data_IF_566374443258
#
_entry.id   IF_566374443258
#
_cell.length_a   1.000
_cell.length_b   1.000
_cell.length_c   1.000
_cell.angle_alpha   90.00
_cell.angle_beta   90.00
_cell.angle_gamma   90.00
#
_symmetry.space_group_name_H-M   'P 1'
#
loop_
_entity.id
_entity.type
_entity.pdbx_description
1 polymer ?
#
# COMPACT_ATOMS: atom_id res chain seq x y z
N UNK A 1 10.88 8.65 -22.92
CA UNK A 1 12.10 9.55 -22.30
C UNK A 1 12.40 8.98 -21.32
N UNK A 2 13.81 8.78 -21.14
CA UNK A 2 14.43 8.61 -20.39
C UNK A 2 14.68 8.97 -19.09
N UNK A 3 14.45 9.54 -17.38
CA UNK A 3 14.72 10.16 -16.58
C UNK A 3 15.95 9.76 -15.63
N UNK A 4 17.61 9.75 -15.80
CA UNK A 4 18.22 9.09 -15.43
C UNK A 4 18.21 9.71 -13.63
N UNK A 5 18.48 8.72 -12.85
CA UNK A 5 19.53 9.27 -11.28
C UNK A 5 20.03 10.30 -11.36
N UNK A 6 19.81 11.47 -10.27
CA UNK A 6 21.20 12.27 -10.48
C UNK A 6 22.02 11.56 -9.20
N UNK A 7 22.81 12.32 -9.19
CA UNK A 7 24.11 12.00 -8.59
C UNK A 7 24.36 13.29 -7.40
N UNK A 8 24.68 13.23 -6.16
CA UNK A 8 24.86 13.97 -4.81
C UNK A 8 26.10 14.84 -5.49
N UNK A 9 25.70 15.92 -5.67
CA UNK A 9 26.84 17.31 -5.76
C UNK A 9 26.84 17.50 -7.51
N UNK A 10 25.69 17.11 -8.31
CA UNK A 10 25.55 17.61 -9.28
C UNK A 10 26.13 19.06 -9.89
N UNK A 11 26.25 19.53 -11.10
CA UNK A 11 26.34 20.60 -11.84
C UNK A 11 25.11 21.46 -11.78
N UNK A 12 23.94 20.72 -11.99
CA UNK A 12 22.59 21.75 -11.89
C UNK A 12 22.33 21.87 -10.37
N UNK A 13 22.69 21.72 -9.58
CA UNK A 13 22.43 22.15 -8.28
C UNK A 13 21.03 21.03 -8.07
N UNK A 14 20.35 20.17 -8.32
CA UNK A 14 18.82 19.46 -8.45
C UNK A 14 19.34 18.24 -7.66
N UNK A 15 18.55 17.56 -6.54
CA UNK A 15 18.52 17.32 -5.77
C UNK A 15 18.63 15.64 -6.18
N UNK A 16 17.46 15.34 -6.67
CA UNK A 16 16.98 13.98 -7.34
C UNK A 16 16.01 14.09 -8.84
N UNK A 17 16.09 12.65 -9.07
CA UNK A 17 15.34 12.82 -10.12
C UNK A 17 13.89 12.58 -9.77
N UNK A 18 12.84 12.46 -10.47
CA UNK A 18 11.80 11.96 -9.89
C UNK A 18 11.02 10.56 -10.59
N UNK A 19 10.62 9.86 -10.01
CA UNK A 19 10.45 8.87 -10.53
C UNK A 19 8.63 8.46 -10.22
N UNK A 20 8.27 8.48 -11.01
CA UNK A 20 6.66 8.51 -11.21
C UNK A 20 6.06 7.48 -12.19
N UNK A 21 5.06 6.34 -12.00
CA UNK A 21 4.88 6.27 -11.25
C UNK A 21 5.85 5.42 -10.11
N UNK A 22 5.34 5.38 -8.49
CA UNK A 22 6.12 3.90 -7.78
C UNK A 22 4.92 3.67 -6.79
N UNK A 23 5.51 3.08 -6.26
CA UNK A 23 4.79 2.29 -4.97
C UNK A 23 3.59 1.70 -5.07
N UNK A 24 3.37 0.84 -6.20
CA UNK A 24 2.55 0.03 -6.99
C UNK A 24 2.36 -1.20 -6.04
N UNK A 25 3.19 -2.21 -6.41
CA UNK A 25 3.17 -3.64 -5.52
C UNK A 25 4.42 -3.90 -4.79
N UNK A 26 4.90 -4.38 -3.59
CA UNK A 26 6.11 -4.38 -2.20
C UNK A 26 5.85 -5.62 -1.54
N UNK A 27 6.61 -5.62 -0.90
CA UNK A 27 6.96 -7.21 -0.25
C UNK A 27 6.02 -7.13 0.94
N UNK A 28 5.05 -5.78 1.71
CA UNK A 28 4.39 -5.90 2.82
C UNK A 28 2.92 -5.91 2.21
N UNK A 29 2.58 -5.75 1.18
CA UNK A 29 1.30 -6.29 0.39
C UNK A 29 1.18 -6.98 -0.50
N UNK A 30 1.58 -8.27 -0.23
CA UNK A 30 1.62 -9.18 -1.44
C UNK A 30 0.45 -9.64 -2.39
N UNK A 31 0.15 -9.55 -3.41
CA UNK A 31 -1.01 -10.14 -4.53
C UNK A 31 -1.88 -11.38 -4.16
N UNK A 32 -2.88 -11.16 -3.53
CA UNK A 32 -3.40 -12.39 -3.12
C UNK A 32 -4.71 -13.52 -4.76
N UNK A 33 -4.72 -14.33 -4.95
CA UNK A 33 -5.36 -15.60 -5.74
C UNK A 33 -6.46 -16.25 -5.41
N UNK A 34 -7.44 -16.62 -6.01
CA UNK A 34 -8.18 -17.36 -6.17
C UNK A 34 -8.00 -18.24 -7.27
N UNK A 35 -7.32 -19.25 -6.97
CA UNK A 35 -7.77 -20.57 -8.26
C UNK A 35 -8.89 -21.20 -8.45
N UNK A 36 -9.94 -21.13 -7.34
CA UNK A 36 -11.51 -21.28 -7.48
C UNK A 36 -12.34 -20.34 -8.85
N UNK A 37 -11.97 -19.40 -8.92
CA UNK A 37 -12.56 -18.12 -9.63
C UNK A 37 -11.68 -17.81 -11.12
N UNK A 38 -10.36 -17.82 -10.78
CA UNK A 38 -9.57 -17.96 -11.56
C UNK A 38 -9.04 -16.14 -11.16
N UNK A 39 -9.27 -15.46 -10.29
CA UNK A 39 -9.07 -14.03 -10.10
C UNK A 39 -7.75 -13.46 -9.40
N UNK A 40 -6.90 -12.85 -9.65
CA UNK A 40 -6.16 -12.17 -9.16
C UNK A 40 -6.31 -10.69 -8.39
N UNK A 41 -6.11 -10.67 -7.16
CA UNK A 41 -6.23 -9.38 -6.34
C UNK A 41 -4.70 -8.79 -5.79
N UNK A 42 -4.98 -7.35 -6.67
CA UNK A 42 -3.59 -6.79 -6.25
C UNK A 42 -4.28 -5.23 -5.88
N UNK A 43 -3.41 -5.23 -4.44
CA UNK A 43 -3.19 -4.08 -3.81
C UNK A 43 -1.87 -3.00 -4.09
N UNK A 44 -2.63 -2.04 -4.95
CA UNK A 44 -1.40 -0.93 -5.29
C UNK A 44 -1.60 0.45 -4.50
N UNK A 45 -0.78 1.19 -4.43
CA UNK A 45 -0.45 2.80 -4.72
C UNK A 45 0.00 3.76 -5.49
N UNK A 46 -0.69 4.77 -5.91
CA UNK A 46 0.23 5.71 -6.42
C UNK A 46 1.16 6.44 -5.88
N UNK A 47 1.99 6.71 -6.32
CA UNK A 47 2.94 8.01 -5.50
C UNK A 47 4.08 8.09 -6.46
N UNK A 48 5.12 9.19 -6.11
CA UNK A 48 6.47 9.52 -6.52
C UNK A 48 6.95 9.52 -5.84
N UNK A 49 8.24 8.96 -6.16
CA UNK A 49 9.53 8.99 -4.92
C UNK A 49 10.91 9.44 -5.96
N UNK A 50 11.89 10.21 -4.80
CA UNK A 50 13.07 10.51 -5.35
C UNK A 50 14.29 9.76 -4.70
N UNK A 51 15.21 9.28 -5.53
CA UNK A 51 16.46 8.48 -5.06
C UNK A 51 17.35 9.57 -5.74
N UNK A 52 18.48 9.73 -5.47
CA UNK A 52 19.56 10.06 -5.09
C UNK A 52 20.44 9.12 -5.43
N UNK A 53 21.93 9.66 -6.71
CA UNK A 53 22.62 8.44 -6.69
C UNK A 53 24.30 8.72 -5.84
N UNK A 54 24.29 7.98 -4.89
CA UNK A 54 25.88 8.16 -4.21
C UNK A 54 27.08 7.20 -4.28
N UNK A 55 28.08 7.00 -4.39
CA UNK A 55 29.06 6.01 -4.07
C UNK A 55 28.70 5.21 -3.03
N UNK A 56 29.21 3.62 -3.04
CA UNK A 56 28.63 2.75 -2.06
C UNK A 56 29.61 3.13 -0.59
N UNK A 57 30.95 3.66 -0.94
CA UNK A 57 31.49 4.49 0.56
C UNK A 57 30.63 5.18 1.29
N UNK A 58 29.58 6.37 0.39
CA UNK A 58 29.02 7.13 1.37
C UNK A 58 27.72 6.44 1.83
N UNK A 59 27.47 5.54 1.06
CA UNK A 59 25.80 4.69 1.47
C UNK A 59 26.08 3.79 2.87
N UNK A 60 27.57 3.11 2.90
CA UNK A 60 27.94 2.54 4.01
C UNK A 60 28.36 3.36 5.14
N UNK A 61 28.04 4.84 5.45
CA UNK A 61 28.17 5.99 6.50
C UNK A 61 27.04 5.70 6.94
N UNK A 62 25.69 5.72 6.08
CA UNK A 62 24.52 5.66 6.78
C UNK A 62 24.16 4.62 7.63
N UNK A 63 24.98 3.60 7.85
CA UNK A 63 24.75 2.41 8.87
C UNK A 63 26.14 2.30 10.00
N UNK A 64 25.86 2.32 11.08
CA UNK A 64 26.49 2.03 12.27
C UNK A 64 27.43 0.46 11.74
N UNK A 65 26.65 -0.67 11.66
CA UNK A 65 27.22 -2.03 11.24
C UNK A 65 26.60 -2.44 9.79
N UNK A 66 27.12 -1.72 9.05
CA UNK A 66 26.95 -2.61 7.34
C UNK A 66 27.13 -3.98 7.02
N UNK A 67 26.41 -4.52 6.49
CA UNK A 67 26.74 -6.06 6.52
C UNK A 67 27.47 -6.26 5.23
N UNK A 68 28.85 -6.51 5.00
CA UNK A 68 29.68 -6.88 3.45
C UNK A 68 30.82 -6.48 3.94
N UNK A 69 31.77 -6.87 2.85
CA UNK A 69 33.24 -6.18 2.85
C UNK A 69 33.43 -5.69 1.46
N UNK A 70 32.50 -6.38 0.90
CA UNK A 70 32.39 -5.10 -0.72
C UNK A 70 31.85 -4.36 -0.58
N UNK A 71 32.28 -3.09 -0.83
CA UNK A 71 31.11 -1.77 -1.22
C UNK A 71 30.48 -1.68 -2.68
N UNK A 72 29.48 -1.38 -2.73
CA UNK A 72 28.91 -1.38 -4.22
C UNK A 72 29.69 -0.13 -4.60
N UNK A 73 29.62 0.00 -6.07
CA UNK A 73 30.50 0.72 -6.93
C UNK A 73 29.33 2.46 -6.64
N UNK A 74 28.00 1.96 -6.64
CA UNK A 74 27.08 2.75 -6.65
C UNK A 74 25.88 2.62 -5.49
N UNK A 75 25.31 3.12 -4.91
CA UNK A 75 23.89 3.13 -4.27
C UNK A 75 22.78 4.01 -3.69
N UNK A 76 21.27 3.71 -3.93
CA UNK A 76 20.46 4.63 -3.60
C UNK A 76 20.34 5.48 -2.49
N UNK A 77 20.54 6.45 -2.37
CA UNK A 77 20.76 7.60 -1.31
C UNK A 77 19.26 7.92 -1.22
N UNK A 78 18.42 8.63 -0.14
CA UNK A 78 17.90 9.17 -0.33
C UNK A 78 17.60 10.64 -0.81
N UNK A 79 16.24 10.67 -1.87
CA UNK A 79 16.21 12.08 -2.66
C UNK A 79 15.50 13.00 -2.80
N UNK A 80 14.93 12.86 -1.19
CA UNK A 80 14.00 13.90 -0.13
C UNK A 80 12.28 13.74 -0.47
N UNK A 81 11.61 14.91 0.18
CA UNK A 81 10.27 14.13 0.04
C UNK A 81 9.57 13.91 -0.95
N UNK A 82 8.70 13.19 -0.82
CA UNK A 82 7.75 12.85 -2.31
C UNK A 82 6.62 14.37 -2.37
N UNK A 83 6.83 14.59 -3.36
CA UNK A 83 5.76 16.05 -3.57
C UNK A 83 4.75 16.11 -3.74
N UNK A 84 4.41 17.27 -2.84
CA UNK A 84 2.64 17.28 -2.22
C UNK A 84 2.19 18.65 -2.25
N UNK A 85 0.95 18.54 -2.94
CA UNK A 85 0.40 20.08 -3.00
C UNK A 85 0.49 20.79 -1.22
N UNK A 86 0.91 21.49 -0.96
CA UNK A 86 0.96 22.48 -0.07
C UNK A 86 0.09 22.36 1.04
N UNK A 87 -0.87 22.04 0.56
CA UNK A 87 -2.16 21.31 1.49
C UNK A 87 -1.92 20.29 1.58
N UNK A 88 -0.85 19.36 1.55
CA UNK A 88 -0.73 17.79 1.73
C UNK A 88 -1.56 16.70 1.26
N UNK A 89 -2.54 17.49 -0.22
CA UNK A 89 -3.04 16.52 -1.18
C UNK A 89 -1.80 15.73 -1.81
N UNK A 90 -2.02 14.72 -2.04
CA UNK A 90 -0.94 13.68 -3.19
C UNK A 90 -1.09 14.61 -4.37
N UNK A 91 -0.12 14.18 -5.18
CA UNK A 91 0.19 14.61 -6.56
C UNK A 91 -0.94 13.71 -7.32
N UNK A 92 -0.75 12.53 -7.33
CA UNK A 92 -1.74 11.65 -8.42
C UNK A 92 -3.27 12.01 -7.83
N UNK A 93 -4.75 11.99 -9.15
CA UNK A 93 -5.63 11.69 -8.77
C UNK A 93 -5.83 10.36 -7.92
N UNK A 94 -7.05 10.64 -7.18
CA UNK A 94 -7.66 9.17 -6.39
C UNK A 94 -7.84 8.21 -7.51
N UNK A 95 -7.69 6.90 -6.76
CA UNK A 95 -7.51 6.13 -5.66
C UNK A 95 -6.23 6.23 -5.41
N UNK A 96 -5.61 6.95 -4.36
CA UNK A 96 -4.69 7.03 -3.85
C UNK A 96 -3.83 5.51 -3.29
N UNK A 97 -4.74 4.63 -2.98
CA UNK A 97 -4.71 2.96 -2.74
C UNK A 97 -6.05 2.57 -3.14
N UNK A 98 -5.90 1.42 -3.74
CA UNK A 98 -6.61 0.35 -4.74
C UNK A 98 -6.42 -1.01 -4.30
N UNK A 99 -7.35 -1.47 -4.39
CA UNK A 99 -7.78 -2.96 -5.07
C UNK A 99 -7.95 -2.97 -6.05
N UNK A 100 -7.22 -4.18 -7.01
CA UNK A 100 -7.82 -4.03 -8.76
C UNK A 100 -7.68 -6.15 -8.48
N UNK A 101 -9.42 -6.21 -8.92
CA UNK A 101 -9.21 -7.59 -9.06
C UNK A 101 -8.98 -7.45 -11.13
N UNK A 102 -8.35 -8.89 -10.78
CA UNK A 102 -8.01 -9.27 -12.61
C UNK A 102 -8.19 -10.34 -13.02
N UNK A 103 -8.78 -10.83 -14.33
CA UNK A 103 -8.94 -12.19 -14.32
C UNK A 103 -8.01 -13.03 -15.18
N UNK A 104 -7.42 -13.92 -14.70
CA UNK A 104 -6.26 -15.01 -14.58
C UNK A 104 -6.15 -15.28 -16.11
N UNK A 105 -7.27 -15.67 -16.66
CA UNK A 105 -7.26 -16.39 -18.00
C UNK A 105 -7.01 -14.83 -19.25
N UNK A 106 -7.83 -13.77 -19.24
CA UNK A 106 -7.86 -13.01 -19.66
C UNK A 106 -6.66 -11.65 -19.89
N UNK A 107 -6.06 -11.25 -18.37
CA UNK A 107 -5.59 -10.23 -17.78
C UNK A 107 -6.37 -8.89 -17.76
N UNK A 108 -8.13 -9.13 -18.16
CA UNK A 108 -8.96 -8.15 -17.86
C UNK A 108 -9.22 -7.61 -16.69
N UNK A 109 -9.17 -6.18 -16.27
CA UNK A 109 -9.58 -5.66 -14.89
C UNK A 109 -11.16 -5.87 -14.26
N UNK A 110 -11.06 -6.57 -13.78
CA UNK A 110 -13.05 -6.79 -13.21
C UNK A 110 -13.62 -5.66 -12.80
N UNK A 111 -13.13 -5.56 -11.96
CA UNK A 111 -12.91 -4.17 -11.13
C UNK A 111 -11.89 -3.46 -10.48
N UNK A 112 -12.24 -2.00 -9.97
CA UNK A 112 -11.55 -1.31 -9.02
C UNK A 112 -11.93 -0.86 -7.78
N UNK A 113 -11.22 -0.56 -6.65
CA UNK A 113 -11.96 -0.12 -5.33
C UNK A 113 -10.79 0.82 -4.92
N UNK A 114 -11.33 1.67 -4.34
CA UNK A 114 -10.21 2.50 -3.13
C UNK A 114 -9.97 1.21 -1.97
N UNK A 115 -8.96 1.22 -0.99
CA UNK A 115 -8.68 0.91 -0.12
C UNK A 115 -9.22 1.85 1.47
N UNK A 116 -10.08 1.43 2.66
CA UNK A 116 -9.88 2.15 3.29
C UNK A 116 -11.34 3.22 2.96
N UNK A 117 -11.30 4.24 3.77
CA UNK A 117 -12.04 5.60 3.70
C UNK A 117 -10.77 6.88 3.21
N UNK A 118 -11.41 7.84 2.57
CA UNK A 118 -10.74 8.99 2.44
C UNK A 118 -10.12 9.54 4.12
N UNK A 119 -8.96 9.85 4.04
CA UNK A 119 -8.67 10.36 6.17
C UNK A 119 -9.00 11.38 6.12
N UNK A 120 -9.30 12.16 7.34
CA UNK A 120 -10.41 12.87 7.71
C UNK A 120 -9.18 14.52 7.42
N UNK A 121 -7.66 14.28 7.04
CA UNK A 121 -6.72 15.57 6.60
C UNK A 121 -7.43 16.28 4.90
N UNK A 122 -7.51 15.05 4.73
CA UNK A 122 -8.18 15.48 3.16
C UNK A 122 -9.47 15.86 2.96
N UNK A 123 -10.51 15.22 3.73
CA UNK A 123 -11.78 14.89 3.69
C UNK A 123 -12.00 16.47 4.07
N UNK A 124 -11.71 17.19 5.61
CA UNK A 124 -12.10 18.15 5.74
C UNK A 124 -11.04 19.61 5.68
N UNK A 125 -10.66 19.28 4.53
CA UNK A 125 -10.01 20.77 4.23
C UNK A 125 -11.15 21.66 3.33
N UNK A 126 -10.99 22.96 3.98
CA UNK A 126 -12.04 23.48 3.54
C UNK A 126 -11.55 24.32 2.07
N UNK A 127 -10.70 23.67 1.13
CA UNK A 127 -10.79 24.54 0.02
C UNK A 127 -11.44 22.93 -0.85
N UNK A 128 -11.75 21.55 -0.21
CA UNK A 128 -12.83 20.82 -0.75
C UNK A 128 -14.25 20.88 -0.71
N UNK A 129 -14.49 22.20 0.15
CA UNK A 129 -15.91 22.20 0.93
C UNK A 129 -16.79 22.13 -0.24
N UNK A 130 -17.88 21.38 -0.28
CA UNK A 130 -19.09 21.55 -2.31
C UNK A 130 -18.53 20.64 -3.16
N UNK A 131 -17.69 20.03 -2.61
CA UNK A 131 -16.49 19.11 -4.04
C UNK A 131 -16.92 17.74 -3.41
N UNK A 132 -17.48 16.98 -4.61
CA UNK A 132 -17.70 15.59 -4.23
C UNK A 132 -16.20 14.77 -4.77
N UNK A 133 -15.33 14.34 -3.90
CA UNK A 133 -14.25 13.63 -4.19
C UNK A 133 -14.24 12.19 -4.08
N UNK A 134 -15.25 11.80 -3.87
CA UNK A 134 -15.60 10.31 -3.73
C UNK A 134 -15.11 9.56 -2.12
N UNK A 135 -14.80 8.59 -2.34
CA UNK A 135 -13.37 7.49 -1.40
C UNK A 135 -12.30 7.40 -2.81
N UNK A 136 -11.42 8.19 -1.80
CA UNK A 136 -9.97 8.75 -2.38
C UNK A 136 -8.49 7.33 -2.03
N UNK A 137 -9.50 6.23 -1.37
CA UNK A 137 -8.58 5.39 -0.45
C UNK A 137 -7.64 6.43 0.51
N UNK A 138 -7.04 5.40 1.48
CA UNK A 138 -6.09 6.05 2.55
C UNK A 138 -4.84 6.06 2.19
N UNK A 139 -4.25 5.90 0.79
CA UNK A 139 -2.97 5.91 0.45
C UNK A 139 -2.06 4.61 1.06
N UNK A 140 -2.84 4.01 1.80
CA UNK A 140 -1.80 2.57 2.64
C UNK A 140 -1.44 1.95 1.77
N UNK A 141 -0.37 0.95 1.56
CA UNK A 141 0.14 -0.45 1.65
C UNK A 141 -0.90 -1.03 2.33
N UNK A 142 -1.70 -1.87 1.53
CA UNK A 142 -2.50 -3.00 2.85
C UNK A 142 -2.37 -4.10 2.14
N UNK A 143 -2.27 -4.85 3.33
CA UNK A 143 -2.27 -6.17 3.17
C UNK A 143 -3.82 -7.24 2.88
N UNK A 144 -3.45 -8.31 1.67
CA UNK A 144 -4.58 -9.03 1.23
C UNK A 144 -4.49 -10.49 2.03
N UNK A 145 -5.52 -10.95 1.90
CA UNK A 145 -6.03 -12.13 2.20
C UNK A 145 -7.37 -12.83 1.35
N UNK A 146 -7.39 -13.59 0.88
CA UNK A 146 -8.71 -14.46 0.05
C UNK A 146 -9.03 -15.56 0.91
N UNK A 147 -10.38 -15.61 1.30
CA UNK A 147 -11.13 -17.02 1.60
C UNK A 147 -11.73 -18.01 0.92
N UNK A 148 -12.51 -18.66 0.61
CA UNK A 148 -13.19 -19.50 -0.16
C UNK A 148 -14.48 -18.77 -0.86
N UNK A 149 -14.60 -17.36 0.20
CA UNK A 149 -16.14 -16.93 0.40
C UNK A 149 -15.74 -15.28 0.23
N UNK A 150 -14.43 -14.54 0.78
CA UNK A 150 -14.42 -12.95 0.84
C UNK A 150 -12.79 -13.11 0.50
N UNK A 151 -12.95 -11.88 -0.06
CA UNK A 151 -12.16 -11.17 0.04
C UNK A 151 -11.49 -10.64 1.20
N UNK A 152 -10.18 -10.47 1.80
CA UNK A 152 -10.33 -9.44 2.86
C UNK A 152 -9.13 -8.49 2.86
N UNK A 153 -9.19 -7.52 3.70
CA UNK A 153 -7.99 -6.55 3.43
C UNK A 153 -8.49 -5.94 4.99
N UNK A 154 -6.60 -5.64 5.59
CA UNK A 154 -7.31 -4.42 7.02
C UNK A 154 -6.14 -3.17 6.45
N UNK A 155 -6.71 -2.11 6.78
CA UNK A 155 -6.61 -0.65 6.85
C UNK A 155 -7.41 0.04 7.27
N UNK A 156 -7.25 1.71 7.50
CA UNK A 156 -8.15 2.55 8.17
C UNK A 156 -8.95 3.51 7.71
N UNK A 157 -10.17 3.73 8.49
CA UNK A 157 -11.71 4.75 8.46
C UNK A 157 -10.94 6.12 8.41
N UNK A 158 -11.71 6.67 8.11
CA UNK A 158 -11.47 8.28 7.82
C UNK A 158 -10.90 8.69 8.40
N UNK A 159 -10.92 8.65 10.25
CA UNK A 159 -10.35 9.17 11.60
C UNK A 159 -9.25 8.72 11.81
N UNK A 160 -8.47 7.08 11.00
CA UNK A 160 -7.53 6.73 11.60
C UNK A 160 -8.04 5.03 12.29
N UNK A 161 -9.26 4.85 12.16
CA UNK A 161 -9.42 3.75 13.36
C UNK A 161 -9.07 2.55 12.65
N UNK A 162 -8.31 1.64 12.69
CA UNK A 162 -7.70 0.22 12.46
C UNK A 162 -9.02 -0.75 11.99
N UNK A 163 -8.98 -1.37 10.97
CA UNK A 163 -10.09 -2.54 10.65
C UNK A 163 -9.85 -3.25 9.74
N UNK A 164 -10.53 -4.50 9.60
CA UNK A 164 -10.37 -5.62 9.09
C UNK A 164 -11.64 -5.43 8.17
N UNK A 165 -11.22 -5.25 6.76
CA UNK A 165 -12.33 -5.08 5.83
C UNK A 165 -12.63 -6.27 4.84
N UNK A 166 -14.20 -7.24 4.82
CA UNK A 166 -14.74 -8.05 3.96
C UNK A 166 -15.35 -7.66 2.76
N UNK A 167 -15.05 -8.11 1.33
CA UNK A 167 -15.26 -7.93 0.18
C UNK A 167 -16.02 -8.88 -0.56
N UNK A 168 -17.21 -8.93 -1.36
CA UNK A 168 -17.40 -9.90 -2.11
C UNK A 168 -16.13 -10.26 -3.27
N UNK A 169 -15.58 -10.87 -3.48
CA UNK A 169 -14.67 -11.44 -4.58
C UNK A 169 -14.89 -11.18 -5.91
N UNK A 170 -16.35 -11.03 -6.38
CA UNK A 170 -16.78 -11.05 -7.83
C UNK A 170 -17.04 -9.47 -8.32
N UNK A 171 -17.56 -8.58 -7.17
CA UNK A 171 -17.77 -7.11 -7.64
C UNK A 171 -16.93 -6.28 -6.57
N UNK A 172 -15.93 -6.95 -5.80
CA UNK A 172 -15.54 -5.41 -4.77
C UNK A 172 -16.47 -4.87 -3.66
N UNK A 173 -17.41 -5.26 -3.37
CA UNK A 173 -18.60 -4.99 -2.99
C UNK A 173 -18.12 -4.95 -1.27
N UNK A 174 -18.18 -3.99 -0.13
CA UNK A 174 -18.24 -4.15 1.15
C UNK A 174 -19.22 -4.96 1.67
N UNK A 175 -19.05 -5.90 2.00
CA UNK A 175 -19.51 -6.82 2.77
C UNK A 175 -19.94 -6.96 4.40
N UNK A 176 -18.77 -6.26 5.07
CA UNK A 176 -18.78 -5.97 6.20
C UNK A 176 -17.33 -5.89 6.54
N UNK A 177 -17.07 -5.19 8.06
CA UNK A 177 -15.76 -4.72 8.40
C UNK A 177 -15.76 -5.16 10.08
N UNK A 178 -15.00 -5.47 10.68
CA UNK A 178 -14.61 -5.16 11.94
C UNK A 178 -13.37 -4.52 12.62
N UNK A 179 -13.78 -3.42 13.62
CA UNK A 179 -12.25 -2.59 14.12
C UNK A 179 -11.38 -3.79 15.01
N UNK A 180 -10.05 -3.38 14.59
CA UNK A 180 -8.90 -4.15 15.08
C UNK A 180 -7.90 -3.74 15.88
N UNK A 181 -7.40 -3.89 16.89
CA UNK A 181 -6.42 -3.50 17.75
C UNK A 181 -5.51 -2.55 17.43
N UNK A 182 -4.78 -2.26 16.66
CA UNK A 182 -3.58 -1.85 15.63
C UNK A 182 -4.36 -2.22 14.36
N UNK A 183 -3.47 -1.24 13.20
CA UNK A 183 -3.42 -1.24 11.51
C UNK A 183 -2.29 -2.88 11.50
N UNK A 184 -2.54 -3.45 10.23
CA UNK A 184 -1.96 -4.63 10.31
C UNK A 184 -0.69 -3.87 8.98
N UNK A 185 0.27 -4.44 8.53
CA UNK A 185 1.65 -4.29 7.78
C UNK A 185 2.12 -5.49 7.00
N UNK A 186 1.27 -6.13 7.61
CA UNK A 186 2.25 -7.61 6.60
C UNK A 186 1.49 -8.56 6.68
N UNK A 187 1.30 -9.75 5.68
CA UNK A 187 0.18 -10.65 5.38
C UNK A 187 -0.39 -11.20 6.90
N UNK A 188 -1.52 -11.41 5.97
CA UNK A 188 -2.60 -12.14 7.03
C UNK A 188 -2.91 -13.69 6.38
N UNK A 189 -3.22 -14.62 7.65
CA UNK A 189 -3.38 -16.07 7.85
C UNK A 189 -4.79 -16.48 7.75
N UNK A 190 -5.59 -17.42 7.32
CA UNK A 190 -6.46 -18.22 7.82
C UNK A 190 -6.38 -19.90 7.93
N UNK A 191 -6.80 -19.64 9.33
CA UNK A 191 -6.73 -21.27 9.66
C UNK A 191 -7.92 -21.88 10.43
N UNK A 192 -8.53 -22.52 10.08
CA UNK A 192 -9.70 -23.87 11.09
C UNK A 192 -8.61 -24.38 12.07
N UNK A 193 -9.38 -24.09 13.38
CA UNK A 193 -8.79 -24.94 15.02
C UNK A 193 -10.26 -24.74 15.94
N UNK A 194 -10.89 -26.62 15.86
CA UNK A 194 -11.86 -27.02 15.99
C UNK A 194 -13.17 -26.75 15.80
N UNK A 195 -12.79 -26.64 14.48
CA UNK A 195 -14.10 -26.98 13.32
C UNK A 195 -14.60 -25.21 13.06
N UNK A 196 -13.82 -24.18 13.63
CA UNK A 196 -13.94 -22.64 13.47
C UNK A 196 -12.78 -21.99 12.69
N UNK A 197 -13.41 -20.85 11.97
CA UNK A 197 -12.26 -20.03 10.95
C UNK A 197 -11.88 -19.05 11.62
N UNK A 198 -10.42 -18.97 11.80
CA UNK A 198 -9.45 -17.58 12.54
C UNK A 198 -8.61 -16.93 11.03
N UNK A 199 -8.85 -15.73 11.52
CA UNK A 199 -7.93 -14.81 10.96
C UNK A 199 -7.51 -14.49 11.58
N UNK A 200 -5.63 -14.57 11.58
CA UNK A 200 -4.90 -13.75 11.66
C UNK A 200 -4.10 -12.99 11.51
N UNK A 201 -4.02 -11.70 12.20
CA UNK A 201 -3.46 -10.46 11.82
C UNK A 201 -1.87 -10.29 12.94
N UNK A 202 -1.09 -9.30 12.07
CA UNK A 202 0.04 -9.12 12.54
C UNK A 202 -0.11 -7.05 13.06
N UNK A 203 -1.17 -7.36 14.21
CA UNK A 203 -1.20 -5.95 14.65
C UNK A 203 -0.31 -5.20 15.48
N UNK A 204 0.67 -3.96 15.12
CA UNK A 204 2.05 -3.84 15.29
C UNK A 204 2.48 -4.60 15.98
N UNK A 205 3.29 -5.07 17.12
CA UNK A 205 4.39 -5.77 17.41
C UNK A 205 3.45 -7.04 18.16
N UNK A 206 2.45 -7.34 17.89
CA UNK A 206 1.90 -8.76 18.34
C UNK A 206 0.79 -9.66 17.29
N UNK A 207 0.53 -10.81 17.54
CA UNK A 207 -0.45 -11.41 16.65
C UNK A 207 -1.32 -11.25 17.11
N UNK A 208 -2.68 -11.01 16.59
CA UNK A 208 -4.30 -11.23 16.41
C UNK A 208 -5.03 -12.15 15.80
N UNK A 209 -6.07 -12.99 16.76
CA UNK A 209 -6.74 -14.21 16.16
C UNK A 209 -7.73 -13.48 16.21
N UNK A 210 -8.53 -13.39 15.12
CA UNK A 210 -10.12 -13.31 15.22
C UNK A 210 -10.61 -14.55 14.56
N UNK A 211 -12.24 -14.83 15.64
CA UNK A 211 -12.79 -15.88 15.40
C UNK A 211 -13.77 -15.14 14.36
N UNK A 212 -14.13 -15.76 13.06
CA UNK A 212 -15.15 -15.32 12.28
C UNK A 212 -16.54 -15.89 13.32
N UNK A 213 -17.98 -15.18 12.82
CA UNK A 213 -19.03 -15.77 12.84
C UNK A 213 -19.18 -17.35 12.85
N UNK A 214 -20.17 -17.92 13.82
CA UNK A 214 -21.06 -19.60 13.45
C UNK A 214 -21.67 -18.96 12.16
#
# INVERSE_FOLDING_TARGET
>A
MFNPPLHRGNAEGKIASMLCPSGAVNITHPSSADPGTGILYVASRSGCSSRQLVTGEIADTYYEAPTGVTLSQYAAANGGASPRHPLGIPLWKPPYSRITAIDMNTGEHLWMIPTGETPDRIKNLPQLQGIDIGNTGTGNAVPLMTTETLLMYSDVTSDGTPHLFALDKASGEEVGRIEVPRASRYGMSSWVHEGRQYVILQTGSTLTAMALPE
#
